data_IF_136754512198
#
_entry.id   IF_136754512198
#
_cell.length_a   1.000
_cell.length_b   1.000
_cell.length_c   1.000
_cell.angle_alpha   90.00
_cell.angle_beta   90.00
_cell.angle_gamma   90.00
#
_symmetry.space_group_name_H-M   'P 1'
#
loop_
_entity.id
_entity.type
_entity.pdbx_description
1 polymer ?
#
# COMPACT_ATOMS: atom_id res chain seq x y z
N UNK A 1 19.70 -4.12 -22.77
CA UNK A 1 18.43 -3.72 -22.81
C UNK A 1 17.09 -4.79 -22.53
N UNK A 2 16.64 -4.00 -21.40
CA UNK A 2 15.56 -4.67 -19.98
C UNK A 2 14.45 -5.19 -21.26
N UNK A 3 14.36 -6.67 -20.58
CA UNK A 3 12.99 -7.38 -21.82
C UNK A 3 11.58 -6.61 -21.37
N UNK A 4 10.97 -5.85 -21.64
CA UNK A 4 9.93 -5.38 -21.81
C UNK A 4 8.50 -7.08 -22.08
N UNK A 5 7.82 -7.01 -21.62
CA UNK A 5 6.72 -7.53 -21.99
C UNK A 5 6.90 -9.37 -22.43
N UNK A 6 6.41 -10.24 -21.68
CA UNK A 6 5.39 -11.23 -22.50
C UNK A 6 4.46 -11.17 -22.18
N UNK A 7 3.45 -11.39 -23.62
CA UNK A 7 1.65 -11.19 -22.62
C UNK A 7 0.89 -12.42 -22.70
N UNK A 8 0.52 -12.86 -21.74
CA UNK A 8 -0.78 -13.81 -21.43
C UNK A 8 -1.69 -13.51 -20.22
N UNK A 9 -2.71 -12.86 -20.71
CA UNK A 9 -3.91 -12.24 -19.42
C UNK A 9 -3.47 -10.68 -19.43
N UNK A 10 -4.84 -10.62 -19.57
CA UNK A 10 -5.37 -9.29 -18.98
C UNK A 10 -4.82 -8.24 -18.02
N UNK A 11 -4.35 -7.37 -18.17
CA UNK A 11 -3.55 -6.39 -17.39
C UNK A 11 -2.89 -6.35 -16.26
N UNK A 12 -1.62 -7.65 -16.29
CA UNK A 12 -0.77 -7.25 -15.09
C UNK A 12 0.21 -6.28 -15.58
N UNK A 13 -0.21 -5.00 -14.89
CA UNK A 13 1.20 -4.41 -14.42
C UNK A 13 1.71 -4.70 -13.75
N UNK A 14 3.09 -5.30 -13.76
CA UNK A 14 4.01 -5.23 -12.93
C UNK A 14 3.88 -3.97 -11.91
N UNK A 15 3.40 -4.38 -10.40
CA UNK A 15 3.55 -3.29 -9.29
C UNK A 15 5.05 -2.61 -9.47
N UNK A 16 5.46 -1.81 -10.27
CA UNK A 16 6.92 -1.33 -10.07
C UNK A 16 7.18 -0.56 -8.42
N UNK A 17 6.79 -0.43 -7.66
CA UNK A 17 6.48 -0.49 -5.76
C UNK A 17 7.58 -1.55 -6.09
N UNK A 18 7.38 -2.92 -5.89
CA UNK A 18 8.15 -3.81 -5.88
C UNK A 18 9.54 -4.15 -6.61
N UNK A 19 9.62 -3.60 -7.49
CA UNK A 19 11.16 -3.91 -8.60
C UNK A 19 11.90 -3.03 -7.97
N UNK A 20 11.96 -1.57 -7.22
CA UNK A 20 13.28 -1.15 -6.28
C UNK A 20 13.68 -1.82 -5.26
N UNK A 21 14.71 -1.21 -5.06
CA UNK A 21 15.47 -2.01 -3.80
C UNK A 21 14.87 -1.48 -2.45
N UNK A 22 13.92 -2.10 -1.93
CA UNK A 22 13.61 -1.98 -0.13
C UNK A 22 15.43 -1.73 0.36
N UNK A 23 15.04 -0.94 1.29
CA UNK A 23 16.90 -1.31 1.98
C UNK A 23 16.53 -2.29 2.56
N UNK A 24 17.55 -2.95 2.71
CA UNK A 24 18.30 -4.51 3.36
C UNK A 24 17.41 -5.14 2.94
N UNK A 25 18.07 -6.03 1.54
CA UNK A 25 18.64 -7.73 1.51
C UNK A 25 18.95 -7.96 2.57
N UNK A 26 17.95 -8.64 3.31
CA UNK A 26 18.16 -9.54 4.35
C UNK A 26 18.82 -10.69 3.49
N UNK A 27 20.01 -11.70 3.68
CA UNK A 27 20.48 -12.82 3.33
C UNK A 27 19.57 -13.77 2.93
N UNK A 28 20.31 -14.65 1.76
CA UNK A 28 19.64 -15.76 1.48
C UNK A 28 19.45 -16.84 2.80
N UNK A 29 19.84 -16.80 3.98
CA UNK A 29 20.08 -17.31 5.23
C UNK A 29 17.95 -17.93 5.80
N UNK A 30 17.41 -16.49 5.33
CA UNK A 30 16.04 -16.42 5.50
C UNK A 30 15.20 -17.22 5.07
N UNK A 31 15.41 -17.61 3.80
CA UNK A 31 14.77 -18.49 2.99
C UNK A 31 15.03 -20.20 3.26
N UNK A 32 15.71 -19.86 4.03
CA UNK A 32 16.15 -21.79 4.57
C UNK A 32 15.33 -21.89 5.69
N UNK A 33 15.15 -21.24 6.42
CA UNK A 33 14.51 -21.17 8.16
C UNK A 33 12.61 -20.92 7.96
N UNK A 34 11.98 -20.47 6.63
CA UNK A 34 10.86 -20.52 6.18
C UNK A 34 10.84 -22.16 5.46
N UNK A 35 11.58 -22.11 4.99
CA UNK A 35 11.54 -23.43 3.71
C UNK A 35 11.84 -24.58 4.52
N UNK A 36 11.58 -24.86 5.93
CA UNK A 36 11.83 -26.09 6.78
C UNK A 36 10.57 -25.72 7.46
N UNK A 37 9.76 -24.25 7.37
CA UNK A 37 8.46 -24.46 8.25
C UNK A 37 7.21 -24.85 7.75
N UNK A 38 7.50 -24.26 6.09
CA UNK A 38 6.39 -24.20 5.13
C UNK A 38 6.47 -25.01 3.83
N UNK A 39 6.20 -26.74 4.46
CA UNK A 39 6.04 -27.85 3.66
C UNK A 39 4.73 -26.97 2.36
N UNK A 40 3.68 -27.73 1.97
CA UNK A 40 2.67 -27.45 1.14
C UNK A 40 1.55 -26.07 1.26
N UNK A 41 1.88 -26.03 2.59
CA UNK A 41 0.63 -24.69 3.52
C UNK A 41 1.46 -23.24 2.80
N UNK A 42 2.54 -22.98 2.42
CA UNK A 42 3.35 -22.38 2.01
C UNK A 42 3.30 -22.21 0.35
N UNK A 43 3.17 -23.45 -0.08
CA UNK A 43 2.96 -23.40 -1.61
C UNK A 43 1.39 -22.99 -1.85
N UNK A 44 0.75 -22.59 -1.41
CA UNK A 44 -0.97 -23.31 -1.20
C UNK A 44 -1.09 -21.39 -1.41
N UNK A 45 -0.50 -21.47 -0.03
CA UNK A 45 -0.62 -19.93 0.33
C UNK A 45 0.10 -18.40 -1.31
N UNK A 46 1.04 -19.03 -1.78
CA UNK A 46 1.10 -18.44 -2.73
C UNK A 46 0.89 -18.53 -3.91
N UNK A 47 0.44 -19.72 -4.41
CA UNK A 47 -1.05 -19.81 -4.98
C UNK A 47 -2.21 -19.01 -5.09
N UNK A 48 -2.66 -19.38 -3.79
CA UNK A 48 -3.55 -18.09 -3.53
C UNK A 48 -3.09 -16.63 -3.58
N UNK A 49 -2.42 -16.39 -3.17
CA UNK A 49 -1.68 -14.37 -3.62
C UNK A 49 -1.84 -14.12 -4.40
N UNK A 50 -1.26 -15.21 -5.61
CA UNK A 50 -0.43 -14.83 -6.72
C UNK A 50 -2.03 -15.19 -7.51
N UNK A 51 -2.92 -16.08 -7.67
CA UNK A 51 -4.43 -15.88 -8.08
C UNK A 51 -5.61 -14.52 -7.55
N UNK A 52 -5.02 -14.23 -6.89
CA UNK A 52 -5.98 -13.20 -5.81
C UNK A 52 -6.00 -11.88 -6.01
N UNK A 53 -3.93 -11.76 -6.12
CA UNK A 53 -3.48 -10.18 -5.87
C UNK A 53 -4.17 -8.79 -6.15
N UNK A 54 -4.74 -8.95 -6.92
CA UNK A 54 -6.16 -7.70 -7.26
C UNK A 54 -7.50 -7.56 -6.01
N UNK A 55 -8.10 -8.87 -5.69
CA UNK A 55 -8.65 -8.50 -4.67
C UNK A 55 -8.14 -8.02 -3.16
N UNK A 56 -6.72 -8.74 -2.99
CA UNK A 56 -5.87 -8.77 -1.93
C UNK A 56 -5.54 -7.02 -1.74
N UNK A 57 -5.28 -6.42 -2.97
CA UNK A 57 -5.08 -5.34 -3.00
C UNK A 57 -6.18 -4.41 -2.64
N UNK A 58 -7.23 -4.30 -3.51
CA UNK A 58 -8.78 -3.76 -2.58
C UNK A 58 -8.79 -4.23 -1.23
N UNK A 59 -8.50 -5.06 -0.70
CA UNK A 59 -8.57 -5.55 0.57
C UNK A 59 -7.81 -4.67 1.73
N UNK A 60 -6.81 -4.93 0.89
CA UNK A 60 -5.68 -3.98 1.74
C UNK A 60 -6.03 -2.04 1.65
N UNK A 61 -6.64 -1.59 0.58
CA UNK A 61 -6.50 -0.39 0.25
C UNK A 61 -7.51 -0.08 1.49
N UNK A 62 -9.24 -0.82 1.47
CA UNK A 62 -10.24 -0.70 2.32
C UNK A 62 -10.04 -0.55 3.17
N UNK A 63 -9.42 -1.35 4.12
CA UNK A 63 -8.66 -1.71 5.41
C UNK A 63 -7.73 -0.70 5.99
N UNK A 64 -6.88 0.10 5.02
CA UNK A 64 -6.20 0.80 5.28
C UNK A 64 -6.95 2.30 5.36
N UNK A 65 -7.99 2.62 4.36
CA UNK A 65 -9.68 3.21 4.59
C UNK A 65 -9.97 3.45 6.17
N UNK A 66 -10.37 1.95 6.53
CA UNK A 66 -11.01 2.17 7.48
C UNK A 66 -10.30 2.64 8.52
N UNK A 67 -9.03 2.05 9.07
CA UNK A 67 -8.15 2.44 10.05
C UNK A 67 -8.01 4.00 9.93
N UNK A 68 -7.62 4.54 8.12
CA UNK A 68 -7.41 6.25 8.67
C UNK A 68 -8.79 7.06 9.07
N UNK A 69 -9.70 6.59 8.54
CA UNK A 69 -10.96 7.36 8.46
C UNK A 69 -11.41 7.77 10.26
N UNK A 70 -11.15 6.82 10.92
CA UNK A 70 -11.32 7.36 12.31
C UNK A 70 -10.37 8.42 12.99
N UNK A 71 -9.37 8.23 12.51
CA UNK A 71 -8.35 9.61 12.68
C UNK A 71 -8.54 10.75 12.26
N UNK A 72 -9.27 10.58 11.10
CA UNK A 72 -9.70 12.05 10.94
C UNK A 72 -10.99 12.52 11.72
N UNK A 73 -11.85 11.63 12.28
CA UNK A 73 -12.51 11.91 13.00
C UNK A 73 -12.75 13.02 14.11
N UNK A 74 -11.24 11.94 14.82
CA UNK A 74 -10.78 12.45 15.92
C UNK A 74 -9.80 13.87 15.45
N UNK A 75 -9.36 14.31 14.61
CA UNK A 75 -9.04 15.63 14.31
C UNK A 75 -9.92 16.22 14.16
N UNK A 76 -11.21 16.22 13.42
CA UNK A 76 -12.20 16.80 13.11
C UNK A 76 -12.84 17.47 15.22
N UNK A 77 -12.78 16.50 15.88
CA UNK A 77 -13.53 16.20 16.93
C UNK A 77 -12.83 17.27 18.14
N UNK A 78 -10.64 17.41 17.80
CA UNK A 78 -10.40 18.55 18.76
C UNK A 78 -10.20 19.89 17.45
N UNK A 79 -11.35 19.65 16.77
CA UNK A 79 -11.24 21.47 15.96
C UNK A 79 -10.12 21.46 14.68
N UNK A 80 -9.04 20.42 14.62
CA UNK A 80 -8.08 20.21 13.26
C UNK A 80 -9.01 20.01 12.09
N UNK A 81 -9.46 21.18 11.40
CA UNK A 81 -10.00 20.86 10.34
C UNK A 81 -9.71 22.30 9.21
N UNK A 82 -10.59 21.87 8.06
CA UNK A 82 -9.98 22.66 7.12
C UNK A 82 -9.21 22.09 6.31
N UNK A 83 -8.83 22.89 4.79
CA UNK A 83 -7.74 22.28 3.86
C UNK A 83 -6.68 21.80 4.67
N UNK A 84 -5.96 22.42 5.57
CA UNK A 84 -4.28 22.31 6.68
C UNK A 84 -4.35 20.79 7.23
N UNK A 85 -5.86 20.65 7.32
CA UNK A 85 -6.19 19.41 8.31
C UNK A 85 -6.48 18.16 7.14
N UNK A 86 -6.63 18.59 6.20
CA UNK A 86 -6.54 17.65 5.03
C UNK A 86 -5.68 17.25 4.59
N UNK A 87 -4.94 18.21 4.11
CA UNK A 87 -3.30 17.48 4.06
C UNK A 87 -2.59 16.82 5.32
N UNK A 88 -2.48 17.34 6.35
CA UNK A 88 -2.16 16.77 7.68
C UNK A 88 -2.51 15.19 7.66
N UNK A 89 -4.29 14.75 7.29
CA UNK A 89 -4.54 13.56 7.32
C UNK A 89 -4.12 12.71 6.18
N UNK A 90 -4.07 12.98 4.99
CA UNK A 90 -3.32 13.03 3.71
C UNK A 90 -2.07 12.34 4.20
N UNK A 91 -1.08 12.88 4.36
CA UNK A 91 0.11 12.51 5.10
C UNK A 91 0.32 11.57 6.03
N UNK A 92 -1.09 11.43 7.00
CA UNK A 92 -1.02 10.09 8.12
C UNK A 92 -1.77 9.04 7.21
N UNK A 93 -2.69 9.10 6.24
CA UNK A 93 -3.35 8.07 5.32
C UNK A 93 -2.00 7.24 4.65
N UNK A 94 -0.86 8.35 4.10
CA UNK A 94 0.23 7.47 3.19
C UNK A 94 1.40 6.44 4.35
N UNK A 95 1.42 7.35 5.87
CA UNK A 95 1.96 6.78 6.27
C UNK A 95 1.79 5.48 6.94
N UNK A 96 0.55 5.51 7.16
CA UNK A 96 0.03 4.37 7.37
C UNK A 96 -0.14 2.70 6.15
N UNK A 97 0.08 3.28 4.92
CA UNK A 97 0.09 2.61 4.36
C UNK A 97 1.79 1.84 4.19
N UNK A 98 2.64 2.45 4.23
CA UNK A 98 4.11 2.74 4.03
C UNK A 98 4.16 1.65 5.68
N UNK A 99 3.88 2.04 6.68
CA UNK A 99 3.86 1.34 7.88
C UNK A 99 3.50 -0.46 7.59
N UNK A 100 2.59 -0.63 7.31
CA UNK A 100 1.96 -1.71 7.02
C UNK A 100 3.24 -2.51 5.67
N UNK A 101 3.04 -2.24 4.84
CA UNK A 101 3.80 -2.48 3.67
C UNK A 101 5.30 -2.68 3.44
N UNK A 102 5.95 -1.76 4.47
CA UNK A 102 7.24 -2.09 5.52
C UNK A 102 7.20 -3.01 6.16
N UNK A 103 6.33 -3.10 7.14
CA UNK A 103 5.93 -4.17 8.43
C UNK A 103 5.68 -5.67 7.41
N UNK A 104 5.09 -5.95 6.46
CA UNK A 104 5.01 -6.92 5.25
C UNK A 104 6.56 -7.49 4.29
N UNK A 105 7.31 -6.35 4.67
CA UNK A 105 8.70 -6.48 3.85
C UNK A 105 8.32 -6.50 2.20
N UNK A 106 6.95 -5.80 1.55
CA UNK A 106 6.71 -6.08 0.48
C UNK A 106 6.71 -4.93 -0.44
N UNK A 107 7.25 -3.89 0.37
CA UNK A 107 7.09 -2.37 -0.66
C UNK A 107 8.25 -1.46 -0.14
N UNK A 108 8.67 -0.56 -1.47
CA UNK A 108 9.92 0.23 -1.36
C UNK A 108 9.36 1.39 -0.60
N UNK A 109 10.41 2.51 -0.60
CA UNK A 109 9.63 3.74 0.26
C UNK A 109 9.28 4.53 -1.39
N UNK A 110 8.12 5.45 -0.51
CA UNK A 110 7.22 5.92 -1.66
C UNK A 110 8.25 6.67 -3.07
N UNK A 111 9.58 7.54 -2.06
CA UNK A 111 10.40 8.30 -3.39
C UNK A 111 11.38 7.46 -4.01
N UNK A 112 11.27 5.95 -4.22
CA UNK A 112 11.83 5.53 -5.02
C UNK A 112 10.81 4.91 -5.83
N UNK A 113 9.85 4.75 -5.57
CA UNK A 113 8.73 4.27 -6.95
C UNK A 113 8.65 5.17 -8.21
N UNK A 114 8.15 4.51 -9.21
CA UNK A 114 7.81 5.59 -10.34
C UNK A 114 7.02 6.61 -9.93
N UNK A 115 7.67 7.86 -10.75
CA UNK A 115 6.78 8.93 -10.55
C UNK A 115 5.28 9.11 -10.85
N UNK A 116 5.11 8.46 -12.18
CA UNK A 116 3.55 7.73 -12.68
C UNK A 116 2.67 7.16 -11.79
N UNK A 117 3.30 6.57 -10.10
CA UNK A 117 2.52 5.90 -9.51
C UNK A 117 2.54 6.64 -8.33
N UNK A 118 3.68 7.35 -7.81
CA UNK A 118 3.81 8.33 -7.01
C UNK A 118 2.32 9.32 -7.21
N UNK A 119 2.45 9.96 -8.18
CA UNK A 119 1.58 10.81 -8.34
C UNK A 119 -0.46 10.01 -8.12
N UNK A 120 -0.29 9.05 -9.11
CA UNK A 120 -1.29 8.02 -8.63
C UNK A 120 -2.15 7.50 -7.10
N UNK A 121 -1.10 7.50 -6.14
CA UNK A 121 -0.86 7.33 -4.65
C UNK A 121 -1.59 8.25 -4.30
N UNK A 122 -0.56 9.69 -4.39
CA UNK A 122 -0.76 10.86 -3.78
C UNK A 122 -2.59 11.48 -4.78
N UNK A 123 -2.92 11.47 -5.56
CA UNK A 123 -3.86 11.75 -5.60
C UNK A 123 -5.28 11.06 -5.23
N UNK A 124 -5.45 9.67 -5.32
CA UNK A 124 -6.37 8.88 -4.68
C UNK A 124 -6.33 9.21 -2.91
N UNK A 125 -4.80 9.55 -2.47
CA UNK A 125 -4.82 9.71 -1.44
C UNK A 125 -5.62 10.68 -0.62
N UNK A 126 -5.26 12.02 -1.53
CA UNK A 126 -5.78 13.10 -1.46
C UNK A 126 -7.32 13.25 -1.73
N UNK A 127 -7.48 12.78 -2.81
CA UNK A 127 -9.03 13.13 -2.67
C UNK A 127 -10.25 11.75 -1.65
N UNK A 128 -9.55 11.00 -1.15
CA UNK A 128 -10.06 10.19 -0.04
C UNK A 128 -9.71 10.99 1.29
N UNK A 129 -8.85 12.51 0.80
CA UNK A 129 -8.39 13.04 2.38
C UNK A 129 -9.89 14.02 2.45
N UNK A 130 -10.01 14.61 1.28
CA UNK A 130 -10.99 15.49 1.13
C UNK A 130 -12.63 14.96 1.60
N UNK A 131 -12.71 13.48 0.97
CA UNK A 131 -14.10 12.87 0.80
C UNK A 131 -13.89 12.85 2.04
N UNK A 132 -13.61 12.49 3.30
CA UNK A 132 -13.33 11.91 4.57
C UNK A 132 -13.16 13.27 5.33
N UNK A 133 -12.86 14.29 5.04
CA UNK A 133 -12.57 15.35 5.71
C UNK A 133 -14.09 15.81 5.75
N UNK A 134 -14.37 15.84 4.85
CA UNK A 134 -16.14 16.19 4.03
C UNK A 134 -17.28 15.84 5.12
N UNK A 135 -16.88 14.64 4.95
CA UNK A 135 -17.87 13.75 6.02
C UNK A 135 -17.46 13.86 7.74
N UNK A 136 -16.14 13.62 7.74
CA UNK A 136 -15.79 14.27 8.96
C UNK A 136 -16.20 15.75 10.23
N UNK A 137 -16.40 16.40 8.78
CA UNK A 137 -16.85 17.59 9.19
C UNK A 137 -18.47 18.08 9.73
N UNK A 138 -18.68 17.38 8.43
CA UNK A 138 -20.28 17.47 8.53
C UNK A 138 -20.64 18.82 7.62
N UNK A 139 -19.85 19.52 6.78
CA UNK A 139 -19.85 20.55 5.45
C UNK A 139 -20.09 19.68 4.16
#
# INVERSE_FOLDING_TARGET
MPQYNAPAGTYAYPDAKSTFPAFHKVHFGRTVALGIGAGALGTLAADFYTRHIGLLNHVHHFGMDMLAGPVRAIMSYYRVIGPVATFLHTGVRIMIDQVMENSAIISAMPWAWPINEQVVDLVLKGVYGVVVGKFATGL
#
